data_IF_207600782597
#
_entry.id   IF_207600782597
#
_cell.length_a   1.000
_cell.length_b   1.000
_cell.length_c   1.000
_cell.angle_alpha   90.00
_cell.angle_beta   90.00
_cell.angle_gamma   90.00
#
_symmetry.space_group_name_H-M   'P 1'
#
loop_
_entity.id
_entity.type
_entity.pdbx_description
1 polymer ?
#
# COMPACT_ATOMS: atom_id res chain seq x y z
N UNK A 1 30.74 4.03 -6.76
CA UNK A 1 29.44 4.72 -6.97
C UNK A 1 28.89 3.30 -6.47
N UNK A 2 28.46 3.20 -4.92
CA UNK A 2 28.12 1.59 -4.96
C UNK A 2 26.78 1.83 -3.94
N UNK A 3 25.51 1.99 -4.70
CA UNK A 3 24.14 1.52 -3.85
C UNK A 3 24.19 0.52 -4.54
N UNK A 4 23.48 -0.36 -3.30
CA UNK A 4 22.63 -1.83 -3.15
C UNK A 4 21.66 -1.12 -4.38
N UNK A 5 21.03 -2.48 -5.61
CA UNK A 5 19.52 -2.20 -5.99
C UNK A 5 18.26 -1.81 -4.65
N UNK A 6 18.52 -1.01 -4.46
CA UNK A 6 17.06 -0.50 -3.74
C UNK A 6 16.43 -0.50 -4.90
N UNK A 7 15.50 -1.42 -5.63
CA UNK A 7 14.60 -1.38 -6.12
C UNK A 7 13.27 -1.91 -5.68
N UNK A 8 13.05 -1.45 -4.45
CA UNK A 8 11.66 -1.78 -4.20
C UNK A 8 10.96 -0.67 -4.57
N UNK A 9 9.35 -1.12 -4.98
CA UNK A 9 8.16 -0.53 -5.22
C UNK A 9 7.35 -0.81 -4.74
N UNK A 10 6.58 0.91 -3.94
CA UNK A 10 5.61 0.57 -2.45
C UNK A 10 4.58 1.88 -3.93
N UNK A 11 3.51 0.92 -3.91
CA UNK A 11 2.29 1.33 -4.60
C UNK A 11 1.63 2.27 -3.40
N UNK A 12 1.39 3.92 -3.49
CA UNK A 12 0.74 4.55 -2.77
C UNK A 12 -0.34 5.55 -3.79
N UNK A 13 -1.77 5.14 -3.27
CA UNK A 13 -2.83 5.89 -3.73
C UNK A 13 -3.50 6.74 -2.73
N UNK A 14 -4.17 7.69 -3.44
CA UNK A 14 -4.84 8.75 -2.07
C UNK A 14 -6.43 8.65 -2.18
N UNK A 15 -7.27 8.70 -1.69
CA UNK A 15 -8.84 8.32 -2.27
C UNK A 15 -9.38 9.34 -1.11
N UNK A 16 -9.91 10.35 -1.19
CA UNK A 16 -10.26 11.53 -0.53
C UNK A 16 -12.16 11.25 -0.06
N UNK A 17 -12.33 9.82 -0.07
CA UNK A 17 -13.43 9.19 0.38
C UNK A 17 -13.37 8.49 1.37
N UNK A 18 -14.05 8.23 2.71
CA UNK A 18 -13.99 7.52 4.12
C UNK A 18 -14.76 6.07 3.31
N UNK A 19 -14.76 5.78 2.53
CA UNK A 19 -15.11 4.13 1.49
C UNK A 19 -14.15 3.46 0.69
N UNK A 20 -13.34 2.51 1.17
CA UNK A 20 -12.70 1.63 0.58
C UNK A 20 -12.82 0.55 -0.20
N UNK A 21 -13.19 -0.01 -1.47
CA UNK A 21 -13.85 -0.86 -1.87
C UNK A 21 -12.47 -1.28 -3.07
N UNK A 22 -12.69 -2.80 -2.92
CA UNK A 22 -11.95 -3.80 -3.68
C UNK A 22 -11.53 -3.18 -5.00
N UNK A 23 -12.35 -2.40 -5.82
CA UNK A 23 -12.64 -1.41 -6.89
C UNK A 23 -11.25 -0.43 -7.10
N UNK A 24 -10.83 -0.07 -5.75
CA UNK A 24 -10.16 1.39 -5.61
C UNK A 24 -8.46 0.66 -5.83
N UNK A 25 -8.23 -0.92 -5.79
CA UNK A 25 -7.06 -1.10 -5.83
C UNK A 25 -7.28 -1.85 -7.04
N UNK A 26 -7.63 -1.30 -8.31
CA UNK A 26 -7.61 -2.17 -9.44
C UNK A 26 -6.37 -1.53 -10.17
N UNK A 27 -6.28 0.37 -9.77
CA UNK A 27 -4.61 0.82 -10.17
C UNK A 27 -3.58 0.18 -9.62
N UNK A 28 -3.41 -0.26 -8.08
CA UNK A 28 -2.71 -1.06 -7.51
C UNK A 28 -2.09 -2.41 -8.05
N UNK A 29 -3.05 -3.26 -8.34
CA UNK A 29 -3.13 -4.43 -9.07
C UNK A 29 -2.66 -4.27 -10.25
N UNK A 30 -2.85 -3.33 -11.20
CA UNK A 30 -1.89 -2.91 -12.26
C UNK A 30 -1.03 -2.50 -12.40
N UNK A 31 -0.36 -1.31 -11.30
CA UNK A 31 1.22 -1.38 -10.84
C UNK A 31 1.70 -2.42 -10.80
N UNK A 32 1.09 -3.30 -9.76
CA UNK A 32 1.81 -4.61 -9.37
C UNK A 32 2.18 -5.63 -10.36
N UNK A 33 1.27 -5.62 -11.37
CA UNK A 33 1.50 -6.46 -12.66
C UNK A 33 2.53 -6.48 -13.56
N UNK A 34 2.43 -4.64 -13.55
CA UNK A 34 3.79 -3.60 -14.63
C UNK A 34 5.20 -3.65 -14.01
N UNK A 35 5.12 -3.69 -12.51
CA UNK A 35 6.31 -3.67 -11.55
C UNK A 35 7.08 -4.80 -11.44
N UNK A 36 6.05 -6.09 -11.43
CA UNK A 36 6.67 -7.35 -10.97
C UNK A 36 6.87 -7.53 -9.18
N UNK A 37 8.61 -8.56 -9.25
CA UNK A 37 8.98 -8.94 -8.60
C UNK A 37 9.46 -7.80 -7.63
N UNK A 38 9.80 -6.40 -8.08
CA UNK A 38 10.38 -5.64 -7.51
C UNK A 38 9.26 -5.14 -6.43
N UNK A 39 7.90 -5.39 -6.29
CA UNK A 39 7.10 -4.95 -5.96
C UNK A 39 6.59 -5.29 -4.80
N UNK A 40 6.74 -4.35 -3.62
CA UNK A 40 6.42 -5.03 -1.97
C UNK A 40 4.91 -4.86 -1.62
N UNK A 41 4.68 -3.57 -1.42
CA UNK A 41 3.40 -3.67 -1.11
C UNK A 41 2.68 -2.22 -1.59
N UNK A 42 1.26 -2.35 -1.67
CA UNK A 42 0.01 -1.38 -2.14
C UNK A 42 -0.82 -0.56 -0.99
N UNK A 43 -0.59 0.49 -1.01
CA UNK A 43 -1.04 1.46 -0.26
C UNK A 43 -2.51 2.53 -0.08
N UNK A 44 -3.47 2.03 0.12
CA UNK A 44 -4.38 3.45 0.17
C UNK A 44 -4.61 3.98 1.18
N UNK A 45 -3.68 5.33 1.13
CA UNK A 45 -4.50 6.04 1.98
C UNK A 45 -6.26 6.95 2.02
N UNK A 46 -7.15 6.61 2.67
CA UNK A 46 -8.37 7.18 2.90
C UNK A 46 -8.55 7.68 4.55
N UNK A 47 -9.96 8.81 4.18
CA UNK A 47 -10.41 9.18 5.23
C UNK A 47 -11.46 8.62 6.11
N UNK A 48 -10.95 6.98 6.16
CA UNK A 48 -11.21 6.06 7.21
C UNK A 48 -10.54 6.37 8.60
N UNK A 49 -11.12 5.41 9.48
CA UNK A 49 -10.98 5.16 10.80
C UNK A 49 -10.28 4.08 11.30
N UNK A 50 -9.71 3.19 10.09
CA UNK A 50 -8.99 1.85 10.68
C UNK A 50 -8.74 1.26 9.26
N UNK A 51 -6.95 0.27 9.37
CA UNK A 51 -6.41 0.08 8.54
C UNK A 51 -7.26 -1.13 8.64
N UNK A 52 -7.09 -1.66 7.18
CA UNK A 52 -7.93 -2.45 6.29
C UNK A 52 -6.95 -3.48 5.05
N UNK A 53 -6.74 -4.94 5.54
CA UNK A 53 -5.70 -5.25 4.23
C UNK A 53 -6.96 -5.93 3.62
N UNK A 54 -6.60 -5.65 2.23
CA UNK A 54 -7.79 -6.06 0.83
C UNK A 54 -6.95 -7.19 0.68
N UNK A 55 -5.69 -8.05 1.11
CA UNK A 55 -5.20 -9.41 0.77
C UNK A 55 -4.29 -8.80 -0.22
N UNK A 56 -3.22 -10.02 -0.96
CA UNK A 56 -2.37 -9.35 -1.76
C UNK A 56 -1.33 -8.34 -1.35
N UNK A 57 -0.98 -8.20 -0.10
CA UNK A 57 -0.22 -7.20 0.31
C UNK A 57 -0.98 -5.34 -0.03
N UNK A 58 -2.07 -5.66 -0.25
CA UNK A 58 -3.04 -4.83 -0.50
C UNK A 58 -3.43 -4.25 0.74
N UNK A 59 -3.32 -2.51 1.46
CA UNK A 59 -3.68 -2.05 2.25
C UNK A 59 -4.69 -1.29 2.42
N UNK A 60 -5.25 -0.48 3.00
CA UNK A 60 -6.09 1.09 3.01
C UNK A 60 -5.72 1.37 4.62
N UNK A 61 -4.97 2.79 4.54
CA UNK A 61 -4.19 2.58 6.02
C UNK A 61 -5.26 4.51 6.12
N UNK A 62 -5.80 5.19 7.07
CA UNK A 62 -6.29 6.58 6.93
C UNK A 62 -5.15 7.26 7.14
N UNK A 63 -5.29 8.75 6.58
CA UNK A 63 -4.56 9.47 7.06
C UNK A 63 -4.19 10.63 8.00
N UNK A 64 -5.58 10.11 9.08
CA UNK A 64 -5.12 11.06 10.22
C UNK A 64 -5.02 10.53 11.57
N UNK A 65 -4.48 9.05 11.34
CA UNK A 65 -4.03 8.08 12.24
C UNK A 65 -3.01 6.87 12.14
N UNK A 66 -1.84 7.40 12.31
CA UNK A 66 -1.12 6.14 11.81
C UNK A 66 -1.27 5.18 12.85
N UNK A 67 -1.62 3.76 11.98
CA UNK A 67 -1.81 2.94 12.92
C UNK A 67 -0.66 2.08 12.72
N UNK A 68 0.17 2.21 13.44
CA UNK A 68 1.84 1.15 13.99
C UNK A 68 1.83 -0.23 13.49
N UNK A 69 0.88 -0.64 13.60
CA UNK A 69 0.42 -2.22 13.24
C UNK A 69 0.85 -2.20 12.20
N UNK A 70 0.53 -1.38 10.52
CA UNK A 70 0.75 -1.72 9.50
C UNK A 70 2.15 -1.83 9.67
N UNK A 71 2.72 -0.49 9.80
CA UNK A 71 4.15 -0.12 9.85
C UNK A 71 4.89 -1.32 9.85
N UNK A 72 5.07 -2.19 11.26
CA UNK A 72 5.20 -3.24 11.42
C UNK A 72 5.41 -4.24 10.49
N UNK A 73 4.14 -4.45 9.80
CA UNK A 73 3.83 -5.34 8.96
C UNK A 73 4.63 -5.11 7.33
N UNK A 74 4.88 -4.00 7.19
CA UNK A 74 4.95 -3.49 5.85
C UNK A 74 6.51 -3.63 5.88
N UNK A 75 7.42 -3.08 6.95
CA UNK A 75 9.06 -3.11 7.41
C UNK A 75 9.49 -4.02 8.01
N UNK A 76 9.19 -5.08 8.96
CA UNK A 76 9.11 -6.68 8.92
C UNK A 76 9.10 -7.11 8.24
N UNK A 77 10.33 -7.23 7.19
CA UNK A 77 11.13 -8.50 6.74
C UNK A 77 11.46 -9.25 8.00
#
# INVERSE_FOLDING_TARGET
MLEPPLREVIGVAVKATASVNSGDFKGLHKLRELVGAPFVTGIVLYDGTQALSFGEGLWAVPLGRPCLSVFSKIYKK
#
